data_IF_398036270644
#
_entry.id   IF_398036270644
#
_cell.length_a   1.000
_cell.length_b   1.000
_cell.length_c   1.000
_cell.angle_alpha   90.00
_cell.angle_beta   90.00
_cell.angle_gamma   90.00
#
_symmetry.space_group_name_H-M   'P 1'
#
loop_
_entity.id
_entity.type
_entity.pdbx_description
1 polymer ?
#
# COMPACT_ATOMS: atom_id res chain seq x y z
N UNK A 1 -2.20 9.98 18.72
CA UNK A 1 -1.52 10.54 17.45
C UNK A 1 -0.69 9.45 16.62
N UNK A 2 -0.60 8.75 15.47
CA UNK A 2 -0.24 8.12 14.63
C UNK A 2 0.74 8.62 14.37
N UNK A 3 1.89 9.14 14.42
CA UNK A 3 3.21 9.62 13.44
C UNK A 3 3.22 8.79 12.43
N UNK A 4 2.86 8.82 10.85
CA UNK A 4 3.29 8.58 9.68
C UNK A 4 4.75 8.27 9.73
N UNK A 5 4.79 6.68 9.72
CA UNK A 5 6.76 6.44 9.40
C UNK A 5 7.53 6.85 8.48
N UNK A 6 6.41 7.35 7.63
CA UNK A 6 7.38 8.32 6.14
C UNK A 6 7.46 9.39 6.17
N UNK A 7 7.89 10.20 7.01
CA UNK A 7 7.66 11.42 7.09
C UNK A 7 9.56 11.63 7.58
N UNK A 8 10.11 11.85 6.62
CA UNK A 8 11.70 12.30 6.58
C UNK A 8 11.82 13.51 7.30
N UNK A 9 11.07 14.32 7.58
CA UNK A 9 11.23 15.79 7.96
C UNK A 9 10.65 15.93 9.20
N UNK A 10 11.03 16.38 10.32
CA UNK A 10 9.93 16.48 11.87
C UNK A 10 9.24 17.73 11.32
N UNK A 11 7.58 17.76 12.13
CA UNK A 11 7.00 18.98 11.83
C UNK A 11 7.30 20.39 11.98
N UNK A 12 8.34 20.50 12.94
CA UNK A 12 8.93 21.55 13.34
C UNK A 12 9.36 22.18 12.32
N UNK A 13 10.19 21.46 11.52
CA UNK A 13 11.23 22.18 10.55
C UNK A 13 10.53 21.80 9.26
N UNK A 14 9.43 21.30 8.94
CA UNK A 14 8.40 21.76 7.96
C UNK A 14 7.81 22.66 8.02
N UNK A 15 7.34 23.56 9.35
CA UNK A 15 6.80 25.22 9.75
C UNK A 15 7.31 25.90 9.44
N UNK A 16 8.97 25.91 9.64
CA UNK A 16 9.91 26.55 9.23
C UNK A 16 10.08 26.58 7.43
N UNK A 17 10.22 25.54 6.66
CA UNK A 17 9.50 25.33 5.34
C UNK A 17 8.50 26.49 5.08
N UNK A 18 7.51 26.22 5.24
CA UNK A 18 6.22 26.65 5.25
C UNK A 18 6.46 28.19 5.29
N UNK A 19 6.89 28.78 6.65
CA UNK A 19 7.27 30.14 7.13
C UNK A 19 8.05 30.61 6.14
N UNK A 20 9.39 30.46 5.51
CA UNK A 20 9.84 30.79 4.39
C UNK A 20 9.63 31.27 3.07
N UNK A 21 8.34 29.97 2.90
CA UNK A 21 7.88 30.00 1.38
C UNK A 21 6.76 30.93 1.38
N UNK A 22 6.03 31.38 2.91
CA UNK A 22 5.18 32.71 2.95
C UNK A 22 5.82 33.96 3.08
N UNK A 23 7.26 34.38 3.49
CA UNK A 23 7.77 34.70 2.92
C UNK A 23 8.38 35.17 1.13
N UNK A 24 7.88 34.60 0.93
CA UNK A 24 8.52 34.44 -0.55
C UNK A 24 9.80 33.77 -1.37
N UNK A 25 10.27 32.55 -0.32
CA UNK A 25 11.58 32.00 -0.71
C UNK A 25 11.33 31.13 -1.76
N UNK A 26 11.87 30.94 -2.84
CA UNK A 26 11.55 30.38 -4.16
C UNK A 26 12.63 29.23 -3.65
N UNK A 27 12.44 27.93 -4.65
CA UNK A 27 13.17 26.69 -3.97
C UNK A 27 14.30 26.62 -4.47
N UNK A 28 15.42 27.62 -4.83
CA UNK A 28 16.94 28.11 -4.90
C UNK A 28 17.43 28.56 -3.64
N UNK A 29 16.10 29.57 -3.08
CA UNK A 29 16.58 30.02 -1.90
C UNK A 29 16.48 29.10 -0.60
N UNK A 30 15.18 28.03 -0.47
CA UNK A 30 15.34 27.56 0.25
C UNK A 30 16.20 25.73 0.15
N UNK A 31 16.92 25.33 -0.56
CA UNK A 31 17.59 24.61 -1.40
C UNK A 31 19.34 24.96 -0.29
N UNK A 32 18.93 26.43 -0.81
CA UNK A 32 20.59 27.10 -0.08
C UNK A 32 20.36 27.28 1.46
N UNK A 33 19.18 27.47 1.94
CA UNK A 33 19.59 28.02 3.34
C UNK A 33 18.85 26.72 4.50
N UNK A 34 18.51 25.86 4.12
CA UNK A 34 18.38 24.77 4.88
C UNK A 34 18.94 23.18 4.09
N UNK A 35 19.97 23.43 3.44
CA UNK A 35 21.15 22.24 3.04
C UNK A 35 20.18 21.54 2.21
N UNK A 36 18.99 21.27 1.82
CA UNK A 36 18.25 20.70 0.80
C UNK A 36 18.71 20.41 -0.62
N UNK A 37 18.47 19.01 -1.22
CA UNK A 37 18.04 19.18 -2.66
C UNK A 37 17.14 20.23 -3.29
N UNK A 38 17.62 20.63 -4.22
CA UNK A 38 16.91 21.33 -5.51
C UNK A 38 15.50 21.33 -5.55
N UNK A 39 15.84 19.82 -6.03
CA UNK A 39 14.70 18.91 -6.44
C UNK A 39 13.69 18.98 -5.20
N UNK A 40 13.89 18.75 -4.03
CA UNK A 40 13.38 18.58 -2.42
C UNK A 40 12.39 19.86 -2.28
N UNK A 41 13.53 21.00 -2.21
CA UNK A 41 12.87 22.28 -2.18
C UNK A 41 11.59 22.58 -3.23
N UNK A 42 11.97 22.35 -4.60
CA UNK A 42 10.73 22.28 -5.41
C UNK A 42 9.49 21.56 -5.15
N UNK A 43 9.91 20.74 -4.28
CA UNK A 43 8.48 19.53 -4.15
C UNK A 43 8.05 20.61 -3.15
N UNK A 44 8.34 20.94 -1.93
CA UNK A 44 8.02 22.21 -1.02
C UNK A 44 7.23 22.70 -1.79
N UNK A 45 8.04 24.31 -2.57
CA UNK A 45 7.18 25.12 -2.78
C UNK A 45 5.70 24.62 -4.12
N UNK A 46 6.02 23.33 -4.62
CA UNK A 46 5.20 23.21 -5.15
C UNK A 46 3.95 22.59 -4.77
N UNK A 47 3.73 22.02 -3.36
CA UNK A 47 2.99 21.33 -2.06
C UNK A 47 2.51 22.84 -1.36
N UNK A 48 3.02 23.81 -1.34
CA UNK A 48 2.59 25.01 -0.70
C UNK A 48 1.52 25.83 -1.43
N UNK A 49 2.12 25.59 -3.03
CA UNK A 49 0.71 26.65 -3.71
C UNK A 49 -0.16 25.79 -4.21
N UNK A 50 0.09 24.29 -4.02
CA UNK A 50 -1.57 23.79 -4.59
C UNK A 50 -2.40 23.49 -3.51
N UNK A 51 -1.99 23.32 -2.10
CA UNK A 51 -2.73 23.10 -0.51
C UNK A 51 -2.09 23.74 0.57
N UNK A 52 -1.27 24.68 0.66
CA UNK A 52 -0.80 25.82 1.69
C UNK A 52 0.25 24.62 2.38
N UNK A 53 0.02 25.48 3.51
CA UNK A 53 0.70 24.72 5.26
C UNK A 53 0.47 23.40 5.28
N UNK A 54 -0.82 22.87 5.13
CA UNK A 54 -1.47 21.42 5.51
C UNK A 54 -0.69 20.66 4.56
N UNK A 55 -1.37 20.82 3.42
CA UNK A 55 -0.20 19.73 1.86
C UNK A 55 0.97 20.28 2.61
N UNK A 56 1.69 21.10 2.45
CA UNK A 56 3.17 20.75 2.85
C UNK A 56 3.53 20.24 4.19
N UNK A 57 2.79 20.22 4.83
CA UNK A 57 2.60 19.27 6.38
C UNK A 57 2.30 17.76 6.14
N UNK A 58 2.13 17.61 4.86
CA UNK A 58 1.77 15.98 4.60
C UNK A 58 0.39 15.89 5.37
N UNK A 59 -0.74 16.95 5.84
CA UNK A 59 -1.76 16.63 6.15
C UNK A 59 -2.53 16.21 5.04
N UNK A 60 -2.11 14.87 4.68
CA UNK A 60 -3.46 13.85 3.39
C UNK A 60 -4.57 14.19 4.10
N UNK A 61 -5.47 15.88 3.29
CA UNK A 61 -6.68 15.51 3.32
C UNK A 61 -6.55 14.55 2.14
N UNK A 62 -7.83 13.72 2.63
CA UNK A 62 -7.55 12.18 2.72
C UNK A 62 -7.77 11.87 0.80
N UNK A 63 -7.38 11.07 0.35
CA UNK A 63 -7.35 10.68 -0.81
C UNK A 63 -8.45 11.56 -1.97
N UNK A 64 -8.27 12.57 -1.82
CA UNK A 64 -9.14 13.49 -2.70
C UNK A 64 -10.01 12.87 -4.07
N UNK A 65 -11.00 12.86 -3.86
CA UNK A 65 -12.15 12.09 -4.35
C UNK A 65 -12.81 13.22 -5.60
N UNK A 66 -12.23 12.61 -6.65
CA UNK A 66 -13.09 13.11 -7.83
C UNK A 66 -13.72 13.03 -8.47
N UNK A 67 -15.22 12.76 -8.84
CA UNK A 67 -16.31 12.58 -9.60
C UNK A 67 -15.76 12.33 -11.22
N UNK A 68 -16.75 11.38 -11.28
CA UNK A 68 -16.78 10.69 -13.13
C UNK A 68 -16.67 11.69 -13.94
N UNK A 69 -17.50 13.21 -13.61
CA UNK A 69 -17.50 14.40 -14.48
C UNK A 69 -16.32 15.16 -14.45
N UNK A 70 -15.65 15.18 -13.20
CA UNK A 70 -15.16 16.25 -13.03
C UNK A 70 -13.38 15.56 -13.52
N UNK A 71 -13.14 14.66 -13.76
CA UNK A 71 -11.77 13.64 -14.28
C UNK A 71 -12.26 13.39 -15.89
N UNK A 72 -13.70 13.27 -16.36
CA UNK A 72 -13.86 13.57 -17.89
C UNK A 72 -13.38 15.04 -18.37
N UNK A 73 -14.07 15.81 -17.71
CA UNK A 73 -13.92 17.16 -18.04
C UNK A 73 -12.37 17.68 -18.39
N UNK A 74 -11.45 17.67 -16.85
CA UNK A 74 -9.98 17.48 -16.97
C UNK A 74 -9.76 16.85 -18.12
N UNK A 75 -9.71 15.90 -18.60
CA UNK A 75 -9.09 14.99 -19.42
C UNK A 75 -9.59 15.59 -20.52
N UNK A 76 -10.57 15.83 -21.00
CA UNK A 76 -10.80 16.45 -22.65
C UNK A 76 -10.37 18.23 -22.60
N UNK A 77 -10.27 18.63 -21.29
CA UNK A 77 -9.14 20.19 -21.53
C UNK A 77 -7.98 19.88 -22.23
N UNK A 78 -7.73 19.08 -21.63
CA UNK A 78 -6.13 18.56 -22.05
C UNK A 78 -6.30 17.57 -23.65
N UNK A 79 -6.91 16.75 -23.45
CA UNK A 79 -6.34 16.32 -24.48
C UNK A 79 -6.99 16.81 -26.11
N UNK A 80 -8.17 17.47 -26.11
CA UNK A 80 -8.61 17.64 -26.89
C UNK A 80 -8.98 19.46 -27.07
N UNK A 81 -9.16 20.26 -26.18
CA UNK A 81 -8.80 21.17 -26.08
C UNK A 81 -7.51 22.14 -25.65
N UNK A 82 -6.53 21.26 -25.48
CA UNK A 82 -5.42 21.76 -25.70
C UNK A 82 -4.60 22.37 -24.18
N UNK A 83 -5.21 22.57 -23.46
CA UNK A 83 -4.96 23.00 -22.33
C UNK A 83 -3.86 22.64 -21.55
N UNK A 84 -2.65 23.27 -21.22
CA UNK A 84 -1.90 22.87 -20.14
C UNK A 84 -1.82 22.49 -19.19
N UNK A 85 -1.46 21.51 -18.67
CA UNK A 85 -1.69 20.56 -17.80
C UNK A 85 -1.97 21.38 -16.01
N UNK A 86 -0.66 22.49 -16.17
CA UNK A 86 -0.89 23.65 -15.28
C UNK A 86 -2.66 24.40 -14.78
N UNK A 87 -2.88 24.51 -16.11
CA UNK A 87 -4.63 25.23 -16.66
C UNK A 87 -5.53 24.23 -15.92
N UNK A 88 -5.21 23.12 -16.33
CA UNK A 88 -6.57 22.14 -16.06
C UNK A 88 -6.27 21.53 -14.54
N UNK A 89 -5.56 21.43 -14.03
CA UNK A 89 -4.94 21.50 -12.64
C UNK A 89 -5.94 22.82 -11.45
N UNK A 90 -5.29 23.83 -12.31
CA UNK A 90 -6.45 25.45 -11.63
C UNK A 90 -7.56 24.94 -11.47
N UNK A 91 -8.49 25.07 -12.80
CA UNK A 91 -9.42 25.02 -13.54
C UNK A 91 -10.37 23.81 -12.65
N UNK A 92 -9.85 22.61 -12.28
CA UNK A 92 -10.90 21.57 -11.75
C UNK A 92 -9.90 21.39 -10.21
N UNK A 93 -9.17 22.30 -9.39
CA UNK A 93 -8.92 22.07 -8.43
C UNK A 93 -7.98 20.89 -8.14
N UNK A 94 -7.50 20.46 -9.02
CA UNK A 94 -6.67 18.79 -9.08
C UNK A 94 -5.18 19.03 -7.94
N UNK A 95 -5.08 18.39 -7.45
CA UNK A 95 -3.93 18.37 -6.42
C UNK A 95 -2.22 18.26 -6.59
N UNK A 96 -2.74 17.86 -8.20
CA UNK A 96 -1.16 17.87 -8.56
C UNK A 96 -1.00 17.19 -10.09
N UNK A 97 0.16 16.52 -10.54
CA UNK A 97 0.44 16.79 -12.22
C UNK A 97 -0.05 14.80 -12.00
N UNK A 98 0.01 14.30 -11.36
CA UNK A 98 0.70 12.81 -11.24
C UNK A 98 -1.17 12.31 -12.09
N UNK A 99 -2.12 12.33 -10.56
CA UNK A 99 -3.50 12.11 -11.16
C UNK A 99 -4.11 12.65 -12.23
N UNK A 100 -3.47 13.65 -13.08
CA UNK A 100 -4.24 13.93 -14.40
C UNK A 100 -3.68 13.22 -15.24
N UNK A 101 -2.26 12.93 -15.37
CA UNK A 101 -1.47 12.22 -16.65
C UNK A 101 -2.24 10.59 -16.29
N UNK A 102 -1.84 10.44 -14.91
CA UNK A 102 -2.90 8.92 -14.86
C UNK A 102 -4.30 9.03 -16.04
N UNK A 103 -5.29 9.84 -15.44
CA UNK A 103 -6.22 10.17 -16.16
C UNK A 103 -6.36 9.93 -17.49
N UNK A 104 -5.44 10.97 -18.32
CA UNK A 104 -5.37 11.29 -19.28
C UNK A 104 -5.07 9.28 -20.01
N UNK A 105 -3.47 8.96 -19.27
CA UNK A 105 -3.25 7.71 -19.81
C UNK A 105 -4.57 6.52 -20.20
N UNK A 106 -5.57 6.67 -19.08
CA UNK A 106 -6.64 5.79 -19.09
C UNK A 106 -8.08 6.36 -20.39
N UNK A 107 -7.80 7.40 -20.38
CA UNK A 107 -8.67 7.91 -21.73
C UNK A 107 -7.51 7.80 -22.82
N UNK A 108 -6.85 8.15 -22.57
CA UNK A 108 -5.90 7.55 -24.24
C UNK A 108 -6.53 6.17 -24.56
N UNK A 109 -6.49 5.06 -23.62
CA UNK A 109 -6.00 3.21 -23.67
C UNK A 109 -7.51 3.17 -23.87
N UNK A 110 -8.64 3.81 -23.17
CA UNK A 110 -10.44 3.29 -23.49
C UNK A 110 -10.92 4.56 -23.08
N UNK A 111 -11.41 5.60 -23.78
CA UNK A 111 -12.12 6.45 -24.02
C UNK A 111 -12.52 7.05 -22.11
N UNK A 112 -13.79 7.14 -22.52
CA UNK A 112 -14.43 8.03 -21.16
C UNK A 112 -14.81 6.87 -20.45
N UNK A 113 -15.04 5.51 -20.88
CA UNK A 113 -15.32 4.11 -19.84
C UNK A 113 -14.43 4.01 -18.75
N UNK A 114 -13.14 4.45 -19.03
CA UNK A 114 -12.16 3.97 -18.99
C UNK A 114 -11.74 4.94 -17.74
N UNK A 115 -12.26 5.98 -17.53
CA UNK A 115 -12.56 6.76 -15.91
C UNK A 115 -13.21 6.34 -15.08
N UNK A 116 -14.83 5.59 -15.65
CA UNK A 116 -15.72 5.05 -14.53
C UNK A 116 -14.78 4.35 -13.48
N UNK A 117 -15.58 4.46 -12.26
CA UNK A 117 -14.78 3.42 -10.76
C UNK A 117 -15.19 2.17 -11.43
N UNK A 118 -14.25 1.21 -11.05
CA UNK A 118 -13.89 0.14 -11.72
C UNK A 118 -14.99 -0.88 -10.71
N UNK A 119 -15.28 -1.56 -10.36
CA UNK A 119 -16.14 -1.93 -9.28
C UNK A 119 -15.28 -2.43 -8.33
N UNK A 120 -15.45 -2.61 -6.93
CA UNK A 120 -14.32 -2.48 -6.11
C UNK A 120 -14.83 -3.85 -5.13
N UNK A 121 -13.47 -5.09 -5.71
CA UNK A 121 -13.54 -6.41 -4.75
C UNK A 121 -12.99 -7.29 -6.14
N UNK A 122 -12.95 -8.41 -5.96
CA UNK A 122 -12.69 -9.45 -6.08
C UNK A 122 -14.07 -9.63 -6.69
N UNK A 123 -14.20 -10.19 -8.22
CA UNK A 123 -15.70 -10.47 -8.65
C UNK A 123 -16.42 -11.97 -7.45
N UNK A 124 -17.41 -11.41 -6.83
CA UNK A 124 -18.49 -12.52 -5.87
C UNK A 124 -18.51 -13.66 -6.94
N UNK A 125 -17.50 -14.85 -5.99
CA UNK A 125 -17.94 -16.33 -7.25
C UNK A 125 -16.57 -16.88 -7.35
N UNK A 126 -15.57 -16.12 -7.23
CA UNK A 126 -14.01 -16.81 -7.26
C UNK A 126 -13.78 -17.42 -5.95
N UNK A 127 -14.48 -18.78 -5.86
CA UNK A 127 -13.51 -19.22 -4.95
C UNK A 127 -12.48 -20.28 -5.45
N UNK A 128 -11.65 -19.94 -4.02
CA UNK A 128 -10.69 -20.77 -3.99
C UNK A 128 -10.95 -22.15 -4.62
N UNK A 129 -9.97 -22.52 -5.66
CA UNK A 129 -10.15 -24.56 -5.88
C UNK A 129 -10.28 -25.04 -4.53
N UNK A 130 -11.38 -26.04 -4.94
CA UNK A 130 -11.40 -26.82 -3.27
C UNK A 130 -10.00 -27.41 -2.90
N UNK A 131 -9.24 -28.06 -1.83
CA UNK A 131 -8.11 -28.53 -1.93
C UNK A 131 -7.96 -30.03 -2.00
N UNK A 132 -7.60 -30.48 -3.31
CA UNK A 132 -7.42 -31.62 -3.64
C UNK A 132 -7.23 -32.76 -2.90
N UNK A 133 -8.22 -33.89 -3.17
CA UNK A 133 -8.81 -34.87 -1.78
C UNK A 133 -7.01 -35.55 -2.07
N UNK A 134 -6.52 -35.79 -0.51
CA UNK A 134 -5.40 -36.81 -0.45
C UNK A 134 -5.43 -38.14 -1.52
N UNK A 135 -4.33 -38.15 -1.72
CA UNK A 135 -3.34 -38.65 -2.75
C UNK A 135 -3.36 -40.25 -1.91
N UNK A 136 -3.70 -42.08 -2.37
CA UNK A 136 -3.63 -43.01 -1.93
C UNK A 136 -2.43 -43.25 -0.99
N UNK A 137 -1.26 -42.70 -1.68
CA UNK A 137 0.18 -42.33 -0.93
C UNK A 137 -0.15 -41.55 0.66
N UNK A 138 -0.48 -40.65 0.52
CA UNK A 138 -0.51 -39.77 1.60
C UNK A 138 -1.38 -40.33 2.75
N UNK A 139 -2.70 -41.06 2.71
CA UNK A 139 -3.19 -41.80 3.55
C UNK A 139 -2.30 -43.30 3.95
N UNK A 140 -1.61 -43.39 3.04
CA UNK A 140 -1.11 -44.80 3.56
C UNK A 140 0.39 -44.21 4.66
N UNK A 141 0.85 -43.14 4.17
CA UNK A 141 2.02 -42.06 5.39
C UNK A 141 1.13 -41.79 6.43
N UNK A 142 -0.30 -41.45 6.17
CA UNK A 142 -0.53 -41.58 7.98
C UNK A 142 -0.83 -42.55 8.39
N UNK A 143 -1.32 -43.74 8.14
CA UNK A 143 -1.53 -44.89 8.63
C UNK A 143 -0.02 -45.70 9.02
N UNK A 144 1.06 -45.02 8.28
CA UNK A 144 2.49 -45.64 8.49
C UNK A 144 2.85 -44.70 9.75
N UNK A 145 2.77 -43.57 10.03
CA UNK A 145 2.73 -43.02 11.39
C UNK A 145 1.83 -43.68 12.31
N UNK A 146 0.88 -43.56 12.18
CA UNK A 146 -0.02 -44.13 13.21
C UNK A 146 0.53 -45.74 14.11
N UNK A 147 0.73 -46.33 12.84
CA UNK A 147 1.05 -47.64 13.10
C UNK A 147 2.70 -47.36 13.55
N UNK A 148 3.05 -47.04 13.33
CA UNK A 148 4.53 -46.78 14.24
C UNK A 148 4.75 -46.00 15.47
N UNK A 149 3.59 -45.17 15.49
CA UNK A 149 3.42 -44.69 17.08
C UNK A 149 3.18 -45.91 18.18
N UNK A 150 1.37 -46.49 17.23
CA UNK A 150 1.38 -47.87 18.13
C UNK A 150 2.22 -48.39 18.18
N UNK A 151 3.21 -48.94 17.52
CA UNK A 151 4.33 -49.67 17.75
C UNK A 151 5.39 -49.42 18.89
N UNK A 152 5.79 -48.13 18.95
CA UNK A 152 6.48 -47.47 19.41
C UNK A 152 5.76 -47.79 21.46
N UNK A 153 4.66 -47.38 21.70
CA UNK A 153 3.70 -47.01 22.66
C UNK A 153 3.59 -48.58 23.03
N UNK A 154 3.31 -49.77 21.97
CA UNK A 154 3.73 -50.98 22.73
C UNK A 154 4.77 -51.91 23.33
N UNK A 155 6.01 -51.34 22.84
CA UNK A 155 7.59 -51.75 22.66
C UNK A 155 7.37 -50.78 24.24
N UNK A 156 7.40 -49.65 24.43
CA UNK A 156 7.24 -49.29 25.84
C UNK A 156 6.80 -49.61 27.18
N UNK A 157 5.42 -50.20 26.89
CA UNK A 157 4.79 -50.91 27.73
C UNK A 157 5.67 -52.33 28.32
N UNK A 158 5.59 -53.04 27.28
CA UNK A 158 6.68 -54.04 27.44
C UNK A 158 7.55 -54.04 28.18
N UNK A 159 8.65 -52.68 27.72
CA UNK A 159 10.22 -52.48 28.39
C UNK A 159 9.62 -52.06 30.13
N UNK A 160 8.56 -51.50 30.49
CA UNK A 160 7.82 -51.21 31.90
C UNK A 160 7.30 -52.49 32.17
N UNK A 161 7.05 -53.69 31.83
CA UNK A 161 6.23 -54.65 32.13
C UNK A 161 7.48 -55.87 32.29
N UNK A 162 8.75 -55.71 31.61
CA UNK A 162 9.91 -56.82 31.93
C UNK A 162 10.64 -56.06 33.10
N UNK A 163 10.70 -54.63 32.58
CA UNK A 163 11.20 -53.84 34.57
C UNK A 163 10.93 -54.23 35.39
N UNK A 164 9.49 -54.44 35.67
CA UNK A 164 8.56 -54.96 36.79
C UNK A 164 8.62 -55.92 36.78
N UNK A 165 9.03 -56.92 36.46
CA UNK A 165 9.35 -58.60 36.41
C UNK A 165 10.90 -58.54 37.03
N UNK A 166 12.13 -58.15 36.22
CA UNK A 166 12.99 -57.96 36.72
C UNK A 166 13.26 -57.42 38.53
N UNK A 167 12.58 -56.66 38.97
CA UNK A 167 12.74 -55.81 40.36
C UNK A 167 11.92 -57.00 41.19
N UNK A 168 10.94 -57.66 40.33
CA UNK A 168 10.34 -58.61 41.89
C UNK A 168 10.81 -59.77 42.31
N UNK A 169 12.11 -59.82 41.87
CA UNK A 169 12.68 -61.44 42.35
C UNK A 169 14.12 -61.52 43.26
N UNK A 170 13.76 -60.71 44.18
CA UNK A 170 14.72 -60.23 45.11
C UNK A 170 13.73 -60.48 46.17
N UNK A 171 13.24 -61.78 46.79
CA UNK A 171 12.92 -62.36 48.15
C UNK A 171 13.03 -63.50 49.02
#
# INVERSE_FOLDING_TARGET
MCRDRRRHYDDGFMRVVADLIRGGAGRRSLARRLGAPVSTAGKWVLSYRFGGEAALMGEREGNRRYDYETKLAAVRDHVEHGLTKAEVMEKYRIAGPAPLERWCREYRSGGPDALRPKPKGRPRGAKSKPRPAPTREQLLEEENAYLKARVAYLEKVDALLARRSATGTER
#
